data_IF_533118833522
#
_entry.id   IF_533118833522
#
_cell.length_a   1.000
_cell.length_b   1.000
_cell.length_c   1.000
_cell.angle_alpha   90.00
_cell.angle_beta   90.00
_cell.angle_gamma   90.00
#
_symmetry.space_group_name_H-M   'P 1'
#
loop_
_entity.id
_entity.type
_entity.pdbx_description
1 polymer ?
#
# COMPACT_ATOMS: atom_id res chain seq x y z
N UNK A 1 22.57 -10.12 12.49
CA UNK A 1 22.15 -10.98 13.75
C UNK A 1 20.96 -12.07 13.78
N UNK A 2 19.65 -10.98 13.16
CA UNK A 2 18.03 -10.93 13.24
C UNK A 2 17.54 -11.70 11.87
N UNK A 3 18.37 -11.31 10.39
CA UNK A 3 17.82 -11.35 9.57
C UNK A 3 16.35 -11.20 9.16
N UNK A 4 16.02 -9.99 9.84
CA UNK A 4 14.51 -8.90 9.53
C UNK A 4 14.50 -8.96 7.90
N UNK A 5 13.25 -9.06 7.18
CA UNK A 5 12.97 -8.94 6.15
C UNK A 5 12.40 -7.83 5.50
N UNK A 6 11.44 -7.72 7.02
CA UNK A 6 10.46 -5.90 6.70
C UNK A 6 10.39 -5.25 8.23
N UNK A 7 10.46 -4.39 7.79
CA UNK A 7 10.22 -3.01 9.15
C UNK A 7 8.64 -2.80 8.92
N UNK A 8 7.71 -2.40 10.05
CA UNK A 8 6.38 -2.10 9.94
C UNK A 8 6.58 -0.65 10.67
N UNK A 9 5.49 0.13 9.89
CA UNK A 9 5.53 1.55 10.08
C UNK A 9 4.30 2.14 10.30
N UNK A 10 4.43 3.02 10.75
CA UNK A 10 2.92 4.00 10.89
C UNK A 10 3.15 5.09 9.09
N UNK A 11 1.87 5.03 8.87
CA UNK A 11 1.17 5.28 7.55
C UNK A 11 1.89 7.29 7.68
N UNK A 12 2.09 7.71 8.95
CA UNK A 12 2.32 8.85 9.52
C UNK A 12 3.22 9.02 10.51
N UNK A 13 3.64 9.86 11.07
CA UNK A 13 4.62 9.51 12.34
C UNK A 13 4.27 10.93 13.09
N UNK A 14 3.07 11.06 14.13
CA UNK A 14 2.59 12.16 14.92
C UNK A 14 2.02 13.74 13.66
N UNK A 15 1.30 12.48 12.83
CA UNK A 15 0.70 13.48 11.64
C UNK A 15 1.70 14.05 10.58
N UNK A 16 2.96 13.54 10.58
CA UNK A 16 4.20 14.16 9.83
C UNK A 16 4.69 12.68 8.60
N UNK A 17 4.66 13.35 7.31
CA UNK A 17 4.43 12.27 6.27
C UNK A 17 5.57 11.79 6.38
N UNK A 18 5.73 10.43 6.00
CA UNK A 18 7.04 9.51 5.63
C UNK A 18 7.94 10.19 4.55
N UNK A 19 7.15 10.86 3.77
CA UNK A 19 8.18 11.69 2.67
C UNK A 19 8.98 12.55 2.94
N UNK A 20 8.87 13.35 4.28
CA UNK A 20 9.18 14.25 4.78
C UNK A 20 10.71 14.13 4.75
N UNK A 21 11.74 14.98 4.23
CA UNK A 21 13.30 14.74 4.22
C UNK A 21 13.94 14.38 5.50
N UNK A 22 13.49 14.57 6.43
CA UNK A 22 13.72 14.18 7.76
C UNK A 22 14.01 12.13 8.32
N UNK A 23 12.84 11.90 7.41
CA UNK A 23 12.95 10.25 7.31
C UNK A 23 13.78 9.67 6.28
N UNK A 24 14.07 10.57 5.40
CA UNK A 24 15.14 10.04 4.66
C UNK A 24 16.40 8.93 4.86
N UNK A 25 16.91 9.78 6.40
CA UNK A 25 17.95 8.31 6.29
C UNK A 25 17.31 6.97 6.72
N UNK A 26 16.50 6.94 7.58
CA UNK A 26 15.43 5.71 8.30
C UNK A 26 15.40 4.73 6.89
N UNK A 27 14.30 5.29 5.91
CA UNK A 27 13.84 5.01 5.41
C UNK A 27 15.19 4.05 3.74
N UNK A 28 15.99 4.94 3.77
CA UNK A 28 17.11 4.43 3.26
C UNK A 28 18.49 3.64 3.92
N UNK A 29 18.59 3.82 5.00
CA UNK A 29 18.74 2.19 5.78
C UNK A 29 18.38 1.22 5.57
N UNK A 30 16.35 1.16 5.60
CA UNK A 30 15.68 0.04 5.16
C UNK A 30 15.80 -0.68 4.13
N UNK A 31 16.31 0.32 3.17
CA UNK A 31 16.44 0.15 1.98
C UNK A 31 17.94 -0.61 1.41
N UNK A 32 18.83 0.30 1.71
CA UNK A 32 19.93 -0.27 1.99
C UNK A 32 19.96 -1.85 2.85
N UNK A 33 18.95 -2.73 3.43
CA UNK A 33 19.46 -3.95 4.68
C UNK A 33 18.35 -4.51 3.40
N UNK A 34 17.76 -4.58 2.89
CA UNK A 34 17.01 -5.11 1.35
C UNK A 34 15.90 -5.63 1.95
N UNK A 35 14.88 -4.59 3.55
CA UNK A 35 13.89 -4.40 4.11
C UNK A 35 12.93 -4.57 2.95
N UNK A 36 11.80 -4.15 3.14
CA UNK A 36 10.63 -3.92 2.75
C UNK A 36 9.90 -2.70 3.70
N UNK A 37 8.94 -1.98 3.57
CA UNK A 37 8.12 -1.59 4.86
C UNK A 37 6.84 -2.30 4.47
N UNK A 38 6.44 -2.56 5.47
CA UNK A 38 4.60 -2.53 6.34
C UNK A 38 4.24 -1.40 6.62
N UNK A 39 3.46 -0.44 5.54
CA UNK A 39 2.91 0.72 6.32
C UNK A 39 1.65 0.53 6.74
N UNK A 40 1.24 0.80 7.87
CA UNK A 40 -0.22 0.01 9.04
C UNK A 40 -0.28 1.74 9.11
N UNK A 41 -1.42 1.85 9.31
CA UNK A 41 -2.63 3.24 9.79
C UNK A 41 -2.70 2.62 11.27
N UNK A 42 -2.04 4.04 12.03
CA UNK A 42 -2.50 4.09 13.51
C UNK A 42 -3.28 5.08 13.71
N UNK A 43 -3.31 6.21 13.04
CA UNK A 43 -4.01 7.48 13.15
C UNK A 43 -4.34 8.12 11.89
N UNK A 44 -5.22 8.56 11.54
CA UNK A 44 -5.45 9.29 10.29
C UNK A 44 -5.20 10.65 10.23
N UNK A 45 -4.29 11.18 9.55
CA UNK A 45 -3.89 12.53 9.67
C UNK A 45 -5.01 13.25 9.06
N UNK A 46 -5.82 13.04 8.00
CA UNK A 46 -6.60 13.73 7.96
C UNK A 46 -7.91 14.09 9.33
N UNK A 47 -8.31 15.32 9.74
CA UNK A 47 -9.53 15.42 10.93
C UNK A 47 -10.84 16.18 10.44
N UNK A 48 -12.03 15.42 11.38
CA UNK A 48 -12.87 15.36 11.37
C UNK A 48 -13.94 14.82 10.62
N UNK A 49 -15.39 14.39 10.67
CA UNK A 49 -16.42 13.82 9.97
C UNK A 49 -16.15 12.19 10.01
N UNK A 50 -15.56 11.87 10.97
CA UNK A 50 -15.44 10.30 11.18
C UNK A 50 -16.08 9.77 12.73
N UNK A 51 -16.50 10.83 12.98
CA UNK A 51 -17.27 10.22 14.61
C UNK A 51 -18.21 9.13 14.57
N UNK A 52 -18.13 8.29 15.17
CA UNK A 52 -19.14 7.31 15.36
C UNK A 52 -19.24 5.99 14.13
N UNK A 53 -19.71 5.15 14.26
CA UNK A 53 -19.99 3.88 12.87
C UNK A 53 -18.64 3.10 12.59
N UNK A 54 -17.61 3.17 13.18
CA UNK A 54 -16.25 2.58 12.69
C UNK A 54 -16.07 3.71 11.79
N UNK A 55 -16.03 5.08 11.53
CA UNK A 55 -15.80 5.58 9.94
C UNK A 55 -14.21 5.76 10.12
N UNK A 56 -13.26 5.66 11.61
CA UNK A 56 -12.30 6.13 11.86
C UNK A 56 -11.91 4.39 10.74
N UNK A 57 -11.97 3.39 10.98
CA UNK A 57 -11.98 2.36 10.69
C UNK A 57 -12.08 2.18 9.08
N UNK A 58 -13.17 2.39 8.70
CA UNK A 58 -13.90 2.28 7.52
C UNK A 58 -13.43 3.15 6.36
N UNK A 59 -13.32 4.60 6.70
CA UNK A 59 -13.09 5.95 6.03
C UNK A 59 -11.20 5.96 6.11
N UNK A 60 -11.17 6.04 8.02
CA UNK A 60 -9.71 7.13 8.15
C UNK A 60 -8.33 5.65 7.72
N UNK A 61 -8.89 4.79 8.12
CA UNK A 61 -7.34 3.68 8.08
C UNK A 61 -7.17 4.11 6.41
N UNK A 62 -7.95 3.62 5.68
CA UNK A 62 -7.78 3.65 3.68
C UNK A 62 -7.20 5.23 3.49
N UNK A 63 -7.86 5.76 3.93
CA UNK A 63 -7.82 7.53 3.77
C UNK A 63 -6.14 7.72 3.79
N UNK A 64 -5.87 7.42 5.44
CA UNK A 64 -4.39 7.96 5.58
C UNK A 64 -2.96 6.60 5.06
N UNK A 65 -3.39 5.69 4.11
CA UNK A 65 -2.99 4.86 3.68
C UNK A 65 -2.49 5.45 2.29
N UNK A 66 -3.70 6.12 1.89
CA UNK A 66 -4.07 7.45 0.69
C UNK A 66 -3.07 7.97 0.73
N UNK A 67 -3.09 8.88 1.67
CA UNK A 67 -2.45 10.30 2.10
C UNK A 67 -1.04 9.46 2.05
N UNK A 68 -0.61 8.61 2.82
CA UNK A 68 0.74 8.56 2.65
C UNK A 68 1.63 7.84 1.19
N UNK A 69 1.07 7.47 0.33
CA UNK A 69 0.89 6.93 -0.77
C UNK A 69 1.52 7.77 -1.71
N UNK A 70 0.32 9.07 -1.60
CA UNK A 70 0.29 10.53 -2.51
C UNK A 70 1.32 11.56 -2.58
N UNK A 71 1.68 11.36 -1.09
CA UNK A 71 2.69 11.88 -0.56
C UNK A 71 3.76 11.27 -1.08
N UNK A 72 4.50 10.34 -0.48
CA UNK A 72 5.78 9.61 -1.30
C UNK A 72 5.52 9.75 -3.34
N UNK A 73 4.55 9.41 -3.30
CA UNK A 73 4.53 9.74 -4.63
C UNK A 73 4.62 10.98 -5.67
N UNK A 74 4.15 12.04 -4.95
CA UNK A 74 4.34 13.20 -5.55
C UNK A 74 5.65 14.48 -5.02
N UNK A 75 6.30 13.67 -3.62
CA UNK A 75 7.49 14.79 -3.29
C UNK A 75 9.20 14.16 -3.51
N UNK A 76 8.59 13.14 -4.96
CA UNK A 76 9.86 13.16 -4.87
C UNK A 76 10.43 12.19 -4.54
N UNK A 77 10.12 11.26 -3.06
CA UNK A 77 10.66 10.77 -2.52
C UNK A 77 11.48 9.48 -2.77
N UNK A 78 10.20 9.15 -4.02
CA UNK A 78 10.78 7.61 -4.66
C UNK A 78 11.76 7.51 -5.17
N UNK A 79 11.94 8.67 -5.96
CA UNK A 79 13.35 9.21 -7.16
C UNK A 79 14.32 9.18 -6.26
N UNK A 80 14.43 9.23 -4.74
CA UNK A 80 16.03 8.84 -3.59
C UNK A 80 15.34 7.71 -3.34
N UNK A 81 14.60 7.23 -2.93
CA UNK A 81 14.35 5.60 -2.39
C UNK A 81 13.93 4.76 -4.04
N UNK A 82 15.12 3.82 -4.67
CA UNK A 82 15.47 3.97 -5.55
C UNK A 82 14.50 2.05 -5.77
N UNK A 83 14.96 1.48 -4.64
CA UNK A 83 14.63 0.12 -4.30
C UNK A 83 13.72 -0.07 -3.21
N UNK A 84 13.71 0.98 -2.41
CA UNK A 84 12.54 0.27 -1.37
C UNK A 84 11.64 0.17 -1.51
N UNK A 85 10.87 -1.27 -0.97
CA UNK A 85 8.99 -1.86 -1.17
C UNK A 85 8.58 -1.34 -0.15
N UNK A 86 7.69 -1.23 -0.74
CA UNK A 86 6.25 -0.47 0.65
C UNK A 86 5.04 -1.64 0.12
N UNK A 87 4.69 -2.32 1.13
CA UNK A 87 3.52 -2.99 1.36
C UNK A 87 2.70 -2.30 2.41
N UNK A 88 1.39 -2.07 1.20
CA UNK A 88 -0.09 -1.37 2.28
C UNK A 88 -0.74 -2.37 2.74
N UNK A 89 -1.68 -2.20 3.84
CA UNK A 89 -2.97 -3.27 4.13
C UNK A 89 -4.15 -2.78 3.14
N UNK A 90 -4.81 -3.58 3.63
CA UNK A 90 -6.59 -2.98 3.22
C UNK A 90 -6.91 -2.81 1.89
N UNK A 91 -5.81 -3.61 1.07
CA UNK A 91 -5.37 -3.21 -0.62
C UNK A 91 -5.20 -1.86 -0.83
N UNK A 92 -4.64 -1.11 0.23
CA UNK A 92 -3.79 -0.24 -0.11
C UNK A 92 -4.90 1.20 -0.57
N UNK A 93 -5.59 1.39 0.76
CA UNK A 93 -7.30 2.28 0.84
C UNK A 93 -7.39 2.14 -0.78
N UNK A 94 -7.84 3.51 -1.03
CA UNK A 94 -8.14 4.39 -2.76
C UNK A 94 -7.46 4.13 -3.37
N UNK A 95 -5.95 3.86 -3.51
CA UNK A 95 -5.01 3.89 -4.23
C UNK A 95 -5.56 3.29 -5.83
N UNK A 96 -5.81 1.94 -5.75
CA UNK A 96 -6.09 1.50 -7.19
C UNK A 96 -7.31 2.06 -7.82
N UNK A 97 -8.07 2.06 -7.22
CA UNK A 97 -9.11 2.35 -7.64
C UNK A 97 -9.00 3.89 -8.50
N UNK A 98 -8.54 5.40 -7.49
CA UNK A 98 -8.00 6.57 -7.24
C UNK A 98 -6.56 6.60 -8.63
N UNK A 99 -5.95 5.69 -9.26
CA UNK A 99 -4.82 5.60 -9.71
C UNK A 99 -4.68 6.32 -10.87
N UNK A 100 -5.97 6.66 -11.47
CA UNK A 100 -5.79 7.71 -12.78
C UNK A 100 -6.45 9.19 -12.43
N UNK A 101 -6.58 9.55 -11.30
CA UNK A 101 -6.81 10.73 -10.44
C UNK A 101 -5.41 11.31 -10.32
N UNK A 102 -4.41 10.64 -9.59
CA UNK A 102 -3.14 11.12 -9.01
C UNK A 102 -2.53 11.46 -10.67
N UNK A 103 -2.33 10.05 -11.41
CA UNK A 103 -1.98 10.42 -12.96
C UNK A 103 -2.55 11.70 -13.77
N UNK A 104 -3.76 12.09 -13.35
CA UNK A 104 -4.30 13.59 -14.04
C UNK A 104 -3.68 15.04 -13.52
N UNK A 105 -3.62 14.57 -12.20
CA UNK A 105 -3.04 15.65 -11.13
C UNK A 105 -2.00 16.17 -11.75
N UNK A 106 -0.67 14.65 -11.85
CA UNK A 106 0.99 15.05 -12.41
C UNK A 106 0.52 15.43 -13.54
N UNK A 107 -0.14 15.25 -14.26
CA UNK A 107 -0.25 15.53 -16.12
C UNK A 107 -0.48 17.47 -16.02
N UNK A 108 -1.39 17.86 -15.11
CA UNK A 108 -2.12 19.01 -15.06
C UNK A 108 -2.07 20.09 -14.26
N UNK A 109 -1.40 19.45 -12.90
CA UNK A 109 -1.07 20.42 -12.21
C UNK A 109 0.53 20.76 -11.70
N UNK A 110 0.90 22.02 -11.93
CA UNK A 110 2.23 21.98 -12.07
C UNK A 110 2.81 22.14 -10.30
N UNK A 111 2.18 22.06 -9.66
CA UNK A 111 2.23 21.86 -7.93
C UNK A 111 2.40 20.55 -7.86
N UNK A 112 2.31 19.37 -8.81
CA UNK A 112 1.65 18.01 -8.97
C UNK A 112 2.86 16.86 -9.56
N UNK A 113 4.04 17.74 -10.24
CA UNK A 113 4.95 17.14 -10.95
C UNK A 113 6.35 18.46 -10.27
N UNK A 114 6.57 18.81 -9.54
CA UNK A 114 7.41 20.40 -9.12
C UNK A 114 8.63 19.64 -9.15
N UNK A 115 8.28 18.26 -7.62
CA UNK A 115 9.28 17.62 -7.46
C UNK A 115 9.67 16.29 -7.86
N UNK A 116 8.80 15.66 -8.81
CA UNK A 116 8.92 14.48 -9.34
C UNK A 116 8.90 14.42 -10.80
N UNK A 117 9.29 13.98 -11.57
CA UNK A 117 9.17 13.40 -12.98
C UNK A 117 8.43 12.14 -13.61
N UNK A 118 8.39 11.07 -12.55
CA UNK A 118 7.96 9.81 -12.22
C UNK A 118 6.39 10.19 -12.15
N UNK A 119 5.27 9.40 -13.02
CA UNK A 119 4.23 9.39 -12.72
C UNK A 119 3.52 8.64 -11.75
N UNK A 120 2.46 9.07 -11.02
CA UNK A 120 1.90 8.13 -9.30
C UNK A 120 1.78 6.82 -9.86
N UNK A 121 1.05 6.32 -11.53
CA UNK A 121 0.72 5.30 -11.97
C UNK A 121 2.38 4.03 -11.91
N UNK A 122 3.35 4.92 -12.36
CA UNK A 122 4.58 4.51 -12.88
C UNK A 122 5.12 4.12 -10.99
N UNK A 123 4.85 4.35 -10.36
CA UNK A 123 5.17 4.19 -9.12
C UNK A 123 4.59 3.24 -8.34
N UNK A 124 3.63 2.43 -8.66
CA UNK A 124 2.12 1.24 -7.91
C UNK A 124 3.84 0.05 -8.23
N UNK A 125 4.11 0.08 -9.05
CA UNK A 125 5.59 -1.37 -9.28
C UNK A 125 6.13 -1.19 -7.78
N UNK A 126 6.07 -0.24 -7.18
CA UNK A 126 6.60 0.15 -5.79
C UNK A 126 6.12 -0.60 -4.56
N UNK A 127 4.99 -0.73 -4.89
CA UNK A 127 4.27 -1.15 -3.89
C UNK A 127 3.49 -2.15 -3.79
N UNK A 128 3.17 -2.76 -2.91
CA UNK A 128 2.57 -4.62 -2.57
C UNK A 128 1.49 -4.08 -1.68
N UNK A 129 0.03 -4.40 -1.84
CA UNK A 129 -1.15 -4.79 -1.53
C UNK A 129 -1.59 -5.95 -0.52
N UNK A 130 -2.22 -5.77 0.28
CA UNK A 130 -2.86 -7.41 0.86
C UNK A 130 -4.12 -7.46 0.29
N UNK A 131 -4.91 -8.73 -0.03
CA UNK A 131 -6.21 -8.95 -0.82
C UNK A 131 -7.20 -8.72 0.51
N UNK A 132 -7.08 -7.79 1.43
CA UNK A 132 -8.21 -7.30 2.32
C UNK A 132 -9.14 -6.63 1.75
N UNK A 133 -9.75 -6.67 0.86
CA UNK A 133 -11.05 -5.37 0.57
C UNK A 133 -12.36 -5.84 0.74
N UNK A 134 -12.70 -7.11 1.67
CA UNK A 134 -13.78 -7.18 2.41
C UNK A 134 -15.04 -7.61 0.53
N UNK A 135 -14.38 -7.57 -0.41
CA UNK A 135 -15.50 -7.62 -1.38
C UNK A 135 -14.73 -7.96 -2.74
N UNK A 136 -15.07 -9.64 -3.09
CA UNK A 136 -14.19 -10.23 -4.61
C UNK A 136 -14.04 -8.70 -5.50
N UNK A 137 -15.17 -8.31 -6.12
CA UNK A 137 -15.23 -7.16 -7.46
C UNK A 137 -13.87 -6.31 -6.96
N UNK A 138 -14.05 -5.90 -5.57
CA UNK A 138 -12.54 -4.87 -5.10
C UNK A 138 -11.09 -5.57 -5.25
N UNK A 139 -11.52 -7.17 -4.93
CA UNK A 139 -10.24 -7.54 -5.07
C UNK A 139 -9.75 -8.04 -6.73
N UNK A 140 -10.94 -8.17 -7.21
CA UNK A 140 -10.54 -7.83 -8.92
C UNK A 140 -10.21 -6.95 -9.77
N UNK A 141 -10.71 -6.04 -9.04
CA UNK A 141 -10.06 -4.08 -9.49
C UNK A 141 -8.46 -3.87 -8.96
N UNK A 142 -8.36 -4.60 -7.90
CA UNK A 142 -6.83 -4.15 -7.39
C UNK A 142 -5.75 -5.60 -7.93
N UNK A 143 -6.06 -6.71 -8.09
CA UNK A 143 -5.44 -7.38 -9.36
C UNK A 143 -5.45 -6.90 -10.46
N UNK A 144 -5.94 -6.30 -11.27
CA UNK A 144 -6.38 -5.75 -12.54
C UNK A 144 -5.65 -4.58 -12.67
N UNK A 145 -5.18 -4.21 -11.42
CA UNK A 145 -4.63 -2.24 -11.73
C UNK A 145 -3.06 -2.90 -11.12
N UNK A 146 -2.94 -3.79 -9.98
CA UNK A 146 -1.17 -3.40 -9.48
C UNK A 146 -0.60 -5.08 -10.72
N UNK A 147 -1.56 -5.67 -10.49
CA UNK A 147 -0.94 -7.03 -10.59
C UNK A 147 -0.63 -8.00 -9.98
N UNK A 148 -1.22 -9.13 -9.73
CA UNK A 148 -1.08 -10.74 -8.94
C UNK A 148 0.21 -10.25 -8.18
N UNK A 149 1.18 -10.32 -9.13
CA UNK A 149 2.47 -10.49 -8.60
C UNK A 149 2.94 -9.17 -7.98
N UNK A 150 2.12 -8.04 -7.35
CA UNK A 150 2.19 -6.94 -6.38
C UNK A 150 1.03 -7.25 -5.37
N UNK A 151 0.04 -8.42 -5.25
CA UNK A 151 -0.81 -8.52 -4.25
C UNK A 151 -0.68 -9.98 -3.32
N UNK A 152 -0.76 -9.47 -1.85
CA UNK A 152 -0.40 -10.72 -1.29
C UNK A 152 -1.61 -11.25 -0.64
N UNK A 153 -1.97 -12.31 -0.10
CA UNK A 153 -2.65 -12.78 1.23
C UNK A 153 -2.54 -11.68 2.64
N UNK A 154 -3.71 -11.55 2.67
CA UNK A 154 -3.92 -11.05 4.44
C UNK A 154 -4.77 -11.50 4.77
N UNK A 155 -4.75 -11.63 6.56
CA UNK A 155 -5.65 -11.94 7.27
C UNK A 155 -6.21 -10.81 8.17
N UNK A 156 -5.53 -9.76 9.31
CA UNK A 156 -5.70 -9.18 9.83
C UNK A 156 -5.87 -9.69 10.93
N UNK A 157 -5.46 -10.83 11.06
CA UNK A 157 -5.47 -11.85 12.62
C UNK A 157 -4.51 -11.23 13.63
N UNK A 158 -4.86 -10.87 14.97
CA UNK A 158 -6.29 -11.54 15.45
C UNK A 158 -7.70 -10.48 15.47
N UNK A 159 -7.61 -9.44 14.59
CA UNK A 159 -8.64 -8.19 14.75
C UNK A 159 -9.97 -8.74 14.24
N UNK A 160 -11.01 -8.47 14.72
CA UNK A 160 -12.79 -9.37 14.32
C UNK A 160 -13.12 -8.30 13.14
N UNK A 161 -12.55 -7.11 12.37
CA UNK A 161 -12.52 -6.63 11.15
C UNK A 161 -11.55 -7.58 10.00
N UNK A 162 -10.57 -8.94 10.72
CA UNK A 162 -10.03 -9.65 9.50
C UNK A 162 -10.70 -10.59 8.98
N UNK A 163 -10.07 -11.51 7.88
CA UNK A 163 -10.60 -12.75 7.70
C UNK A 163 -10.44 -14.16 8.20
N UNK A 164 -11.59 -14.66 8.75
CA UNK A 164 -11.23 -15.93 8.80
C UNK A 164 -10.74 -16.78 8.33
N UNK A 165 -11.52 -17.07 6.85
CA UNK A 165 -11.31 -17.97 5.70
C UNK A 165 -10.73 -16.94 4.68
N UNK A 166 -9.78 -16.88 4.49
CA UNK A 166 -9.28 -16.01 4.08
C UNK A 166 -8.43 -16.35 2.36
N UNK A 167 -8.85 -17.69 2.32
CA UNK A 167 -8.95 -18.60 0.74
C UNK A 167 -10.08 -18.53 0.25
N UNK A 168 -11.45 -18.79 0.79
CA UNK A 168 -12.65 -19.06 0.48
C UNK A 168 -12.89 -17.40 -0.03
N UNK A 169 -12.46 -15.90 0.35
CA UNK A 169 -12.72 -15.05 0.08
C UNK A 169 -11.70 -14.90 -1.14
N UNK A 170 -10.70 -15.37 -1.16
CA UNK A 170 -9.74 -15.19 -2.58
C UNK A 170 -10.60 -16.08 -3.69
N UNK A 171 -10.61 -16.94 -3.17
CA UNK A 171 -11.48 -18.23 -4.28
C UNK A 171 -12.71 -17.48 -5.24
N UNK A 172 -13.34 -16.80 -4.41
CA UNK A 172 -15.17 -15.49 -4.80
C UNK A 172 -14.38 -14.79 -5.73
N UNK A 173 -13.41 -14.37 -6.17
CA UNK A 173 -12.88 -13.78 -6.67
C UNK A 173 -13.46 -13.89 -8.24
N UNK A 174 -13.90 -12.87 -9.01
CA UNK A 174 -14.44 -13.19 -10.12
C UNK A 174 -13.16 -13.38 -11.29
N UNK A 175 -13.11 -14.41 -12.69
CA UNK A 175 -12.18 -14.28 -13.45
C UNK A 175 -10.35 -14.94 -12.68
N UNK A 176 -10.68 -15.04 -11.54
CA UNK A 176 -9.54 -15.60 -10.78
C UNK A 176 -8.42 -16.69 -11.84
N UNK A 177 -7.76 -16.57 -12.00
CA UNK A 177 -6.55 -17.47 -12.62
C UNK A 177 -6.21 -18.65 -11.36
N UNK A 178 -5.73 -19.62 -11.90
CA UNK A 178 -4.78 -20.84 -10.96
C UNK A 178 -3.27 -19.87 -10.72
N UNK A 179 -2.86 -19.01 -11.54
CA UNK A 179 -1.24 -18.25 -11.43
C UNK A 179 -1.93 -17.59 -10.78
N UNK A 180 -2.71 -16.70 -10.60
CA UNK A 180 -2.74 -15.13 -10.08
C UNK A 180 -3.42 -15.41 -8.34
N UNK A 181 -3.87 -17.01 -8.33
CA UNK A 181 -4.46 -17.22 -6.67
C UNK A 181 -3.18 -18.31 -6.12
N UNK A 182 -2.23 -18.52 -6.93
CA UNK A 182 -0.85 -18.34 -6.34
C UNK A 182 0.00 -17.74 -6.35
N UNK A 183 -0.19 -16.74 -6.87
CA UNK A 183 0.83 -15.57 -6.98
C UNK A 183 0.59 -14.88 -5.33
N UNK A 184 -1.16 -14.52 -5.60
CA UNK A 184 -1.50 -14.06 -3.97
C UNK A 184 -1.34 -15.03 -2.65
N UNK A 185 -1.87 -16.12 -2.72
CA UNK A 185 -1.13 -17.27 -2.02
C UNK A 185 0.02 -17.08 -1.03
N UNK A 186 1.17 -17.42 -1.91
CA UNK A 186 2.23 -17.58 -1.95
C UNK A 186 3.42 -16.88 -2.51
N UNK A 187 3.71 -17.10 -3.93
CA UNK A 187 4.48 -16.76 -4.39
C UNK A 187 4.90 -15.16 -4.67
N UNK A 188 4.04 -14.27 -4.44
CA UNK A 188 4.45 -12.67 -4.64
C UNK A 188 5.08 -12.62 -3.26
N UNK A 189 4.53 -13.28 -1.74
CA UNK A 189 5.50 -13.03 -0.80
C UNK A 189 6.89 -13.40 -0.05
N UNK A 190 6.57 -15.25 -1.26
CA UNK A 190 8.20 -15.28 -0.95
C UNK A 190 9.08 -14.08 -2.06
N UNK A 191 8.82 -13.89 -2.71
CA UNK A 191 9.38 -12.77 -3.63
C UNK A 191 9.79 -11.72 -3.00
N UNK A 192 9.00 -11.31 -2.25
CA UNK A 192 9.16 -10.03 -1.30
C UNK A 192 10.09 -10.35 -0.40
N UNK A 193 9.92 -11.63 0.66
CA UNK A 193 10.90 -12.00 1.48
C UNK A 193 12.79 -12.06 1.07
N UNK A 194 12.50 -12.68 -0.33
CA UNK A 194 13.56 -12.83 -1.06
C UNK A 194 13.92 -14.51 -0.86
N UNK A 195 12.91 -15.55 -1.18
CA UNK A 195 13.46 -16.97 -1.12
C UNK A 195 12.53 -17.50 -2.40
#
# INVERSE_FOLDING_TARGET
EHKFKCVEIGTNVRDEQLSDAKYRKVLKTIEQLGCFVMAHPITCVAKGGMAGYELFNTIGNPLDETIMFAHLAFTGALDDLKTLRFLIPHGGGYIPYQIGRFDRAHKFRAAAHADTKTRPGESLRRFYFDALTHDPLSTRLLLDRAGADHVVIGTDNPFDMGYYEPLAELDAVPRLTAEERAMVCEKTARALLGE
#
